data_IF_112254149510
#
_entry.id   IF_112254149510
#
_cell.length_a   1.000
_cell.length_b   1.000
_cell.length_c   1.000
_cell.angle_alpha   90.00
_cell.angle_beta   90.00
_cell.angle_gamma   90.00
#
_symmetry.space_group_name_H-M   'P 1'
#
loop_
_entity.id
_entity.type
_entity.pdbx_description
1 polymer ?
#
# COMPACT_ATOMS: atom_id res chain seq x y z
N UNK A 1 13.75 7.76 47.30
CA UNK A 1 14.88 7.01 46.55
C UNK A 1 14.48 5.91 46.17
N UNK A 2 14.10 5.90 44.68
CA UNK A 2 14.34 4.60 44.24
C UNK A 2 14.06 4.80 42.59
N UNK A 3 14.44 5.35 41.73
CA UNK A 3 14.43 5.45 40.22
C UNK A 3 14.23 3.85 39.07
N UNK A 4 13.24 3.27 39.10
CA UNK A 4 13.26 2.06 37.92
C UNK A 4 13.16 2.82 36.63
N UNK A 5 14.98 2.57 36.21
CA UNK A 5 15.16 2.79 35.03
C UNK A 5 14.75 1.64 33.74
N UNK A 6 14.14 2.00 32.90
CA UNK A 6 13.31 1.45 31.90
C UNK A 6 14.64 1.29 31.09
N UNK A 7 15.23 -0.09 30.67
CA UNK A 7 16.20 -0.43 29.74
C UNK A 7 15.19 -0.30 28.69
N UNK A 8 15.94 0.37 27.15
CA UNK A 8 15.67 0.00 26.20
C UNK A 8 16.60 -1.12 25.45
N UNK A 9 15.52 -2.19 25.50
CA UNK A 9 16.56 -3.74 25.28
C UNK A 9 15.79 -4.32 24.18
N UNK A 10 16.28 -4.12 22.94
CA UNK A 10 15.79 -5.40 21.93
C UNK A 10 14.50 -4.61 21.15
N UNK A 11 14.34 -3.96 20.29
CA UNK A 11 13.84 -3.75 18.72
C UNK A 11 14.39 -4.70 17.38
N UNK A 12 14.02 -5.89 17.40
CA UNK A 12 14.82 -6.40 15.97
C UNK A 12 14.87 -4.88 15.11
N UNK A 13 16.01 -4.60 14.74
CA UNK A 13 16.47 -4.21 13.49
C UNK A 13 15.28 -4.78 11.94
N UNK A 14 14.57 -3.93 11.46
CA UNK A 14 14.20 -4.82 10.46
C UNK A 14 15.16 -4.55 9.29
N UNK A 15 15.91 -5.39 9.64
CA UNK A 15 17.12 -5.81 8.08
C UNK A 15 16.16 -5.30 6.87
N UNK A 16 16.59 -4.09 6.41
CA UNK A 16 16.02 -4.28 4.65
C UNK A 16 16.73 -5.98 4.19
N UNK A 17 15.66 -6.46 3.65
CA UNK A 17 16.11 -7.45 2.57
C UNK A 17 15.94 -7.11 1.22
N UNK A 18 17.09 -6.93 1.10
CA UNK A 18 17.07 -6.68 -0.59
C UNK A 18 17.05 -7.94 -1.41
N UNK A 19 15.60 -8.14 -1.80
CA UNK A 19 15.17 -9.30 -2.68
C UNK A 19 15.57 -8.97 -3.79
N UNK A 20 16.99 -10.11 -4.03
CA UNK A 20 17.38 -9.80 -5.53
C UNK A 20 16.95 -11.09 -6.04
N UNK A 21 15.82 -10.69 -6.72
CA UNK A 21 14.98 -11.46 -7.54
C UNK A 21 15.40 -11.55 -9.03
N UNK A 22 15.82 -12.45 -9.59
CA UNK A 22 16.38 -12.73 -10.60
C UNK A 22 15.29 -12.04 -11.66
N UNK A 23 16.31 -11.11 -12.31
CA UNK A 23 15.52 -10.23 -13.56
C UNK A 23 15.24 -10.40 -14.38
N UNK A 24 13.72 -11.15 -14.80
CA UNK A 24 12.79 -11.74 -15.26
C UNK A 24 12.26 -9.79 -15.46
N UNK A 25 11.88 -9.52 -16.67
CA UNK A 25 11.52 -8.23 -17.34
C UNK A 25 10.24 -8.54 -16.88
N UNK A 26 9.17 -7.39 -15.96
CA UNK A 26 8.14 -7.21 -15.42
C UNK A 26 7.29 -7.25 -17.06
N UNK A 27 6.28 -8.24 -16.95
CA UNK A 27 5.15 -8.20 -18.15
C UNK A 27 4.40 -6.78 -18.41
N UNK A 28 4.14 -6.40 -19.58
CA UNK A 28 4.48 -5.10 -20.18
C UNK A 28 2.83 -4.64 -21.19
N UNK A 29 1.95 -4.19 -20.34
CA UNK A 29 0.57 -4.05 -20.95
C UNK A 29 0.89 -3.34 -21.76
N UNK A 30 0.33 -3.35 -23.28
CA UNK A 30 0.34 -2.53 -24.04
C UNK A 30 -1.34 -1.98 -24.93
N UNK A 31 -1.67 -0.99 -23.88
CA UNK A 31 -2.92 -0.34 -23.82
C UNK A 31 -3.35 0.37 -25.38
N UNK A 32 -4.51 0.07 -25.69
CA UNK A 32 -4.81 0.79 -26.88
C UNK A 32 -5.07 2.39 -27.09
N UNK A 33 -5.18 2.87 -25.61
CA UNK A 33 -5.51 4.29 -24.87
C UNK A 33 -4.77 4.40 -24.04
N UNK A 34 -4.88 5.41 -23.33
CA UNK A 34 -4.11 5.77 -21.72
C UNK A 34 -5.45 6.71 -21.22
N UNK A 35 -5.78 6.02 -19.67
CA UNK A 35 -6.87 6.87 -19.26
C UNK A 35 -6.32 8.29 -18.66
N UNK A 36 -6.92 8.62 -17.84
CA UNK A 36 -6.53 10.11 -17.31
C UNK A 36 -5.26 9.82 -16.18
N UNK A 37 -4.54 11.14 -16.08
CA UNK A 37 -3.33 11.02 -15.44
C UNK A 37 -3.80 10.85 -13.73
N UNK A 38 -2.73 10.09 -13.41
CA UNK A 38 -2.81 9.65 -11.89
C UNK A 38 -3.66 8.34 -11.16
N UNK A 39 -3.36 7.48 -10.15
CA UNK A 39 -3.71 6.01 -9.62
C UNK A 39 -5.25 6.47 -9.36
N UNK A 40 -6.12 5.60 -9.53
CA UNK A 40 -7.49 5.01 -8.94
C UNK A 40 -7.15 4.53 -7.99
N UNK A 41 -8.11 4.59 -6.71
CA UNK A 41 -8.14 3.96 -5.17
C UNK A 41 -9.29 3.78 -4.52
N UNK A 42 -9.34 2.54 -3.87
CA UNK A 42 -10.66 2.11 -3.22
C UNK A 42 -10.06 3.00 -1.86
N UNK A 43 -11.03 3.16 -0.77
CA UNK A 43 -10.91 3.39 0.50
C UNK A 43 -11.85 2.39 1.33
N UNK A 44 -11.06 1.26 2.39
CA UNK A 44 -11.67 0.42 3.07
C UNK A 44 -12.02 0.52 4.59
N UNK A 45 -13.22 0.96 5.58
CA UNK A 45 -13.02 1.06 6.63
C UNK A 45 -11.97 0.06 7.48
N UNK A 46 -11.04 0.37 8.38
CA UNK A 46 -10.70 -0.13 9.06
C UNK A 46 -10.71 -0.31 10.75
N UNK A 47 -11.07 -1.45 11.22
CA UNK A 47 -11.37 -0.87 12.77
C UNK A 47 -9.84 -0.55 13.61
N UNK A 48 -9.99 0.32 14.55
CA UNK A 48 -9.11 0.88 15.03
C UNK A 48 -8.63 -0.10 16.11
N UNK A 49 -7.08 -0.26 16.49
CA UNK A 49 -6.71 -0.98 16.88
C UNK A 49 -7.15 -2.72 16.82
N UNK A 50 -7.89 -2.43 15.74
CA UNK A 50 -7.32 -4.10 15.05
C UNK A 50 -6.29 -4.55 14.41
N UNK A 51 -5.86 -6.38 14.69
CA UNK A 51 -5.12 -6.31 14.59
C UNK A 51 -4.49 -7.27 13.09
N UNK A 52 -6.19 -7.06 12.01
CA UNK A 52 -6.45 -7.91 10.92
C UNK A 52 -4.87 -7.41 9.94
N UNK A 53 -4.62 -6.25 10.11
CA UNK A 53 -3.58 -5.51 9.20
C UNK A 53 -2.48 -6.42 9.26
N UNK A 54 -2.10 -7.21 10.74
CA UNK A 54 -0.84 -8.07 10.61
C UNK A 54 -0.79 -9.87 10.16
N UNK A 55 -2.59 -9.90 10.13
CA UNK A 55 -2.68 -11.07 9.00
C UNK A 55 -2.21 -11.61 8.05
N UNK A 56 -1.37 -12.90 8.18
CA UNK A 56 -1.06 -13.38 6.54
C UNK A 56 -2.14 -13.29 5.52
N UNK A 57 -1.79 -12.80 4.64
CA UNK A 57 -2.71 -12.23 3.23
C UNK A 57 -3.60 -11.11 3.23
N UNK A 58 -3.50 -9.85 4.26
CA UNK A 58 -3.96 -8.93 4.61
C UNK A 58 -4.13 -8.15 3.57
N UNK A 59 -2.38 -7.77 2.78
CA UNK A 59 -2.67 -7.08 1.31
C UNK A 59 -2.61 -7.99 0.27
N UNK A 60 -2.54 -9.26 0.08
CA UNK A 60 -2.95 -9.68 -0.74
C UNK A 60 -4.59 -9.79 -1.36
N UNK A 61 -5.63 -9.89 0.06
CA UNK A 61 -6.95 -9.58 -0.30
C UNK A 61 -7.46 -9.31 0.46
N UNK A 62 -7.55 -9.91 2.02
CA UNK A 62 -8.42 -9.78 2.94
C UNK A 62 -8.67 -8.30 3.17
N UNK A 63 -8.07 -6.90 3.12
CA UNK A 63 -8.66 -5.83 3.16
C UNK A 63 -9.69 -5.06 2.24
N UNK A 64 -9.85 -6.14 1.59
CA UNK A 64 -11.09 -5.87 0.36
C UNK A 64 -12.24 -6.46 0.89
N UNK A 65 -12.08 -7.72 2.04
CA UNK A 65 -13.19 -7.94 3.10
C UNK A 65 -13.90 -6.88 4.01
N UNK A 66 -13.11 -5.80 3.96
CA UNK A 66 -13.70 -4.55 4.56
C UNK A 66 -14.89 -3.84 3.92
N UNK A 67 -15.35 -3.31 4.56
CA UNK A 67 -16.49 -2.36 4.16
C UNK A 67 -15.57 -1.71 3.09
N UNK A 68 -16.18 -1.10 1.84
CA UNK A 68 -15.60 -0.34 1.01
C UNK A 68 -16.58 1.21 1.01
N UNK A 69 -15.73 2.31 1.45
CA UNK A 69 -16.59 3.58 1.99
C UNK A 69 -16.63 4.59 1.36
N UNK A 70 -15.34 4.71 0.14
CA UNK A 70 -14.72 5.30 -0.85
C UNK A 70 -14.33 4.65 -2.13
N UNK A 71 -14.46 6.12 -2.89
CA UNK A 71 -12.99 6.16 -3.94
C UNK A 71 -12.24 7.21 -4.49
N UNK A 72 -10.74 6.80 -4.99
CA UNK A 72 -10.11 8.02 -4.92
C UNK A 72 -9.78 7.93 -6.48
N UNK A 73 -9.53 9.27 -7.41
CA UNK A 73 -9.14 9.30 -8.49
C UNK A 73 -7.52 10.21 -8.98
N UNK A 74 -7.00 10.02 -10.02
CA UNK A 74 -6.07 11.56 -10.20
C UNK A 74 -5.04 11.51 -8.66
N UNK A 75 -4.56 10.60 -8.16
CA UNK A 75 -3.66 10.61 -7.18
C UNK A 75 -2.43 10.41 -8.02
N UNK A 76 -1.74 11.83 -7.47
CA UNK A 76 -0.01 11.57 -8.60
C UNK A 76 0.98 12.24 -8.11
N UNK A 77 0.08 12.56 -6.36
CA UNK A 77 0.73 12.41 -5.20
C UNK A 77 1.42 11.40 -4.59
N UNK A 78 1.98 9.86 -4.35
CA UNK A 78 1.67 9.08 -3.18
C UNK A 78 2.66 9.03 -2.02
N UNK A 79 3.11 10.04 -1.98
CA UNK A 79 3.82 10.61 -0.43
C UNK A 79 2.64 11.29 0.55
N UNK A 80 2.91 11.25 1.50
CA UNK A 80 1.85 11.83 2.28
C UNK A 80 2.09 11.33 3.76
N UNK A 81 2.08 12.63 5.16
CA UNK A 81 2.85 12.57 6.33
C UNK A 81 1.24 13.19 6.48
N UNK A 82 1.33 12.75 7.92
CA UNK A 82 -0.52 12.92 8.68
C UNK A 82 0.30 12.56 10.02
N UNK A 83 -0.20 13.37 10.98
CA UNK A 83 0.07 13.63 12.26
C UNK A 83 -1.05 12.62 12.79
N UNK A 84 -0.96 11.72 13.19
CA UNK A 84 -2.07 10.69 13.96
C UNK A 84 -2.06 10.57 15.76
N UNK A 85 -2.81 10.84 16.11
CA UNK A 85 -2.65 10.81 18.39
C UNK A 85 -3.14 9.16 17.95
N UNK A 86 -3.13 8.66 18.70
CA UNK A 86 -2.74 6.98 19.64
C UNK A 86 -4.35 7.33 20.56
N UNK A 87 -5.08 5.98 20.04
CA UNK A 87 -5.76 5.66 20.48
C UNK A 87 -7.35 6.09 20.45
N UNK A 88 -7.64 7.03 19.61
CA UNK A 88 -8.98 7.64 19.50
C UNK A 88 -9.06 7.90 17.16
N UNK A 89 -10.31 7.95 16.88
CA UNK A 89 -10.72 8.09 15.57
C UNK A 89 -10.24 9.50 15.22
N UNK A 90 -9.99 9.80 14.10
CA UNK A 90 -9.75 11.56 13.83
C UNK A 90 -9.65 11.18 12.44
N UNK A 91 -10.36 12.18 11.94
CA UNK A 91 -10.96 12.53 10.54
C UNK A 91 -10.00 13.54 9.69
N UNK A 92 -9.58 12.95 8.54
CA UNK A 92 -8.69 14.41 7.47
C UNK A 92 -8.79 13.81 6.40
N UNK A 93 -8.21 14.53 5.46
CA UNK A 93 -8.04 14.15 4.14
C UNK A 93 -6.48 13.40 3.65
N UNK A 94 -6.74 11.59 3.29
CA UNK A 94 -5.85 11.15 2.40
C UNK A 94 -6.72 11.58 0.64
N UNK A 95 -5.02 12.07 0.05
CA UNK A 95 -5.45 12.48 -1.48
C UNK A 95 -7.06 12.72 -1.73
N UNK A 96 -7.03 14.25 -1.03
CA UNK A 96 -8.30 15.06 -1.00
C UNK A 96 -9.34 14.14 -0.34
N UNK A 97 -9.95 13.21 0.01
CA UNK A 97 -10.98 12.40 -0.01
C UNK A 97 -10.78 12.21 2.07
N UNK A 98 -12.26 12.67 2.66
CA UNK A 98 -12.22 12.85 4.06
C UNK A 98 -12.23 11.05 4.42
N UNK A 99 -11.68 10.84 4.94
CA UNK A 99 -11.84 9.66 6.11
C UNK A 99 -11.05 9.41 7.34
N UNK A 100 -11.53 8.62 8.02
CA UNK A 100 -11.04 8.34 9.40
C UNK A 100 -9.25 8.00 8.41
N UNK A 101 -8.33 8.80 9.61
CA UNK A 101 -6.60 8.79 9.52
C UNK A 101 -5.68 8.18 10.24
N UNK A 102 -6.42 7.38 11.30
CA UNK A 102 -6.14 6.95 12.26
C UNK A 102 -6.23 5.24 11.86
N UNK A 103 -7.58 5.15 10.99
CA UNK A 103 -7.73 3.48 10.99
C UNK A 103 -8.12 3.60 9.53
N UNK A 104 -7.54 2.91 8.53
CA UNK A 104 -7.99 2.96 7.14
C UNK A 104 -7.11 1.83 6.74
N UNK A 105 -7.88 1.07 5.08
CA UNK A 105 -7.04 0.63 4.58
C UNK A 105 -7.51 0.83 2.74
N UNK A 106 -6.54 0.99 1.89
CA UNK A 106 -6.09 1.94 1.30
C UNK A 106 -5.54 0.94 0.08
N UNK A 107 -6.25 1.02 -1.58
CA UNK A 107 -5.72 0.29 -2.34
C UNK A 107 -5.46 1.33 -3.71
N UNK A 108 -4.25 1.72 -4.15
CA UNK A 108 -4.19 2.26 -5.30
C UNK A 108 -3.61 1.95 -6.47
N UNK A 109 -4.69 1.60 -7.44
CA UNK A 109 -3.67 1.08 -9.28
C UNK A 109 -3.45 1.96 -9.92
N UNK A 110 -2.56 1.78 -10.90
CA UNK A 110 -2.62 2.55 -11.91
C UNK A 110 -1.46 2.05 -12.31
N UNK A 111 -0.95 3.02 -13.66
CA UNK A 111 0.09 1.97 -14.49
C UNK A 111 1.34 3.10 -14.44
N UNK A 112 2.50 2.63 -14.61
CA UNK A 112 3.82 3.36 -15.01
C UNK A 112 3.94 3.18 -15.52
N UNK A 113 4.41 4.39 -16.81
CA UNK A 113 5.29 4.44 -17.83
C UNK A 113 6.60 5.13 -17.91
N UNK A 114 7.65 3.95 -17.62
CA UNK A 114 8.91 4.34 -17.86
C UNK A 114 9.08 5.49 -19.15
N UNK A 115 10.10 6.70 -18.67
CA UNK A 115 10.13 7.41 -19.69
C UNK A 115 11.62 6.84 -20.38
N UNK A 116 12.25 6.53 -19.89
CA UNK A 116 13.54 5.31 -20.83
C UNK A 116 13.77 4.28 -20.36
N UNK A 117 13.94 3.50 -21.20
CA UNK A 117 14.42 1.64 -21.06
C UNK A 117 15.54 1.49 -19.86
N UNK A 118 15.56 1.29 -18.89
CA UNK A 118 16.40 0.67 -17.79
C UNK A 118 15.80 0.09 -16.75
N UNK A 119 16.92 -0.06 -15.40
CA UNK A 119 16.36 -0.48 -14.28
C UNK A 119 15.88 0.68 -13.21
N UNK A 120 14.87 0.32 -12.25
CA UNK A 120 13.91 1.63 -11.77
C UNK A 120 13.90 1.34 -10.46
N UNK A 121 14.54 1.72 -9.28
CA UNK A 121 14.08 1.46 -7.95
C UNK A 121 12.56 1.85 -7.46
N UNK A 122 11.83 1.26 -7.10
CA UNK A 122 10.68 1.73 -6.28
C UNK A 122 11.08 1.53 -4.55
N UNK A 123 10.88 2.63 -4.00
CA UNK A 123 10.93 2.33 -2.32
C UNK A 123 9.71 2.87 -1.66
N UNK A 124 9.62 2.12 -0.96
CA UNK A 124 8.25 2.22 -0.31
C UNK A 124 8.42 2.25 1.17
N UNK A 125 7.54 3.11 2.12
CA UNK A 125 7.74 3.14 3.61
C UNK A 125 6.30 3.63 3.99
N UNK A 126 5.98 2.54 5.05
CA UNK A 126 4.81 3.23 5.50
C UNK A 126 4.94 2.93 7.12
N UNK A 127 3.93 3.52 7.93
CA UNK A 127 3.66 2.87 9.42
C UNK A 127 2.49 2.30 8.98
N UNK A 128 2.68 1.18 10.16
CA UNK A 128 1.38 0.22 10.49
C UNK A 128 1.41 -0.79 9.26
N UNK A 129 1.77 -0.23 7.83
CA UNK A 129 2.00 -1.10 6.74
C UNK A 129 1.66 -0.64 5.90
N UNK A 130 2.48 -1.34 4.65
CA UNK A 130 2.42 -1.24 2.94
C UNK A 130 3.00 -1.94 2.09
N UNK A 131 2.41 -2.58 1.34
CA UNK A 131 2.65 -3.63 0.07
C UNK A 131 2.80 -2.89 -1.28
N UNK A 132 3.60 -2.66 -2.14
CA UNK A 132 4.25 -2.63 -3.88
C UNK A 132 3.70 -3.31 -4.52
N UNK A 133 2.96 -3.78 -5.35
CA UNK A 133 2.84 -4.99 -6.47
C UNK A 133 3.35 -3.95 -7.67
N UNK A 134 4.10 -4.86 -8.69
CA UNK A 134 4.62 -4.47 -9.88
C UNK A 134 5.04 -5.31 -10.83
N UNK A 135 4.16 -5.40 -11.80
CA UNK A 135 3.59 -6.53 -12.83
C UNK A 135 2.51 -6.09 -13.75
N UNK A 136 1.78 -7.21 -14.64
CA UNK A 136 0.93 -7.21 -15.10
C UNK A 136 -0.44 -7.32 -14.01
N UNK A 137 -0.22 -8.15 -13.29
CA UNK A 137 -1.19 -9.12 -12.59
C UNK A 137 -0.85 -9.92 -13.51
N UNK A 138 -1.57 -11.45 -12.97
CA UNK A 138 -2.43 -12.63 -12.97
C UNK A 138 -3.71 -12.27 -12.61
N UNK A 139 -4.85 -12.88 -13.22
CA UNK A 139 -6.26 -12.70 -12.79
C UNK A 139 -6.10 -12.80 -11.11
N UNK A 140 -6.70 -11.61 -10.98
CA UNK A 140 -7.72 -11.54 -10.03
C UNK A 140 -9.13 -12.20 -9.97
N UNK A 141 -10.00 -13.03 -9.08
CA UNK A 141 -10.32 -12.99 -8.42
C UNK A 141 -11.31 -11.69 -9.12
N UNK A 142 -11.93 -11.96 -10.08
CA UNK A 142 -12.74 -11.64 -10.83
C UNK A 142 -13.91 -10.37 -10.30
N UNK A 143 -14.04 -9.30 -11.15
CA UNK A 143 -14.76 -8.97 -11.78
C UNK A 143 -14.88 -8.97 -13.37
N UNK A 144 -13.45 -8.28 -14.11
CA UNK A 144 -13.38 -8.51 -15.03
C UNK A 144 -11.72 -7.87 -15.74
N UNK A 145 -10.71 -8.18 -14.39
CA UNK A 145 -9.36 -7.66 -14.80
C UNK A 145 -8.73 -7.64 -12.76
N UNK A 146 -7.42 -8.02 -13.11
CA UNK A 146 -7.62 -9.26 -12.16
C UNK A 146 -6.22 -9.40 -11.62
N UNK A 147 -5.93 -9.13 -10.13
CA UNK A 147 -5.14 -9.08 -8.97
C UNK A 147 -4.27 -10.23 -8.43
N UNK A 148 -3.26 -10.68 -8.15
CA UNK A 148 -2.72 -11.38 -7.56
C UNK A 148 -0.94 -11.99 -7.86
N UNK A 149 -0.39 -11.63 -8.99
CA UNK A 149 0.47 -12.26 -8.71
C UNK A 149 1.06 -10.62 -9.84
N UNK A 150 1.77 -9.19 -8.59
CA UNK A 150 2.87 -8.93 -9.21
C UNK A 150 4.32 -9.72 -9.25
N UNK A 151 5.11 -9.38 -10.70
CA UNK A 151 6.42 -9.99 -10.72
C UNK A 151 6.98 -9.94 -9.70
N UNK A 152 6.98 -9.08 -8.89
CA UNK A 152 7.69 -7.96 -7.82
C UNK A 152 6.91 -7.79 -6.56
N UNK A 153 7.65 -7.72 -5.66
CA UNK A 153 6.65 -7.36 -3.94
C UNK A 153 7.56 -6.52 -3.45
N UNK A 154 7.16 -5.43 -3.26
CA UNK A 154 7.66 -4.57 -1.80
C UNK A 154 6.81 -4.23 -0.55
N UNK A 155 7.41 -5.23 0.16
CA UNK A 155 6.75 -5.34 1.73
C UNK A 155 7.34 -4.74 2.64
#
# INVERSE_FOLDING_TARGET
>A
MAETRYSPGDHPSKQSNQHNATVASPAICSPVSLGPRGFVGKVYAYQLNSMEGWDKGFFDCKYSLCPRIGGLSGVTELSFHLDQPDGRTIYNKVYNYRTSTTNYALDLKGFYRAPISGTYTFRVSGENGAQVQIGPGEICCDDTLADGTGDFYLR
#
